data_IF_150908722613
#
_entry.id   IF_150908722613
#
_cell.length_a   1.000
_cell.length_b   1.000
_cell.length_c   1.000
_cell.angle_alpha   90.00
_cell.angle_beta   90.00
_cell.angle_gamma   90.00
#
_symmetry.space_group_name_H-M   'P 1'
#
loop_
_entity.id
_entity.type
_entity.pdbx_description
1 polymer ?
#
# COMPACT_ATOMS: atom_id res chain seq x y z
N UNK A 1 -4.17 -11.47 -1.46
CA UNK A 1 -4.07 -13.30 -1.76
C UNK A 1 -5.33 -12.97 -2.61
N UNK A 2 -4.96 -13.43 -3.65
CA UNK A 2 -6.40 -14.24 -5.10
C UNK A 2 -6.15 -15.37 -4.58
N UNK A 3 -7.25 -16.17 -5.04
CA UNK A 3 -7.97 -17.50 -5.44
C UNK A 3 -6.71 -17.81 -6.53
N UNK A 4 -5.60 -19.37 -6.08
CA UNK A 4 -4.47 -19.65 -6.62
C UNK A 4 -5.55 -20.35 -7.95
N UNK A 5 -4.31 -20.33 -9.04
CA UNK A 5 -5.06 -20.68 -10.67
C UNK A 5 -4.96 -22.17 -10.20
N UNK A 6 -4.65 -23.02 -9.57
CA UNK A 6 -4.88 -24.49 -8.90
C UNK A 6 -6.53 -24.55 -8.47
N UNK A 7 -6.87 -23.63 -7.67
CA UNK A 7 -7.98 -23.88 -6.71
C UNK A 7 -9.43 -23.98 -7.82
N UNK A 8 -10.41 -25.19 -7.65
CA UNK A 8 -11.42 -25.10 -8.55
C UNK A 8 -12.57 -23.83 -8.37
N UNK A 9 -13.33 -23.84 -8.81
CA UNK A 9 -14.24 -22.53 -8.63
C UNK A 9 -15.49 -23.48 -9.20
N UNK A 10 -16.37 -23.18 -8.20
CA UNK A 10 -17.59 -23.39 -8.58
C UNK A 10 -18.77 -22.72 -9.17
N UNK A 11 -19.26 -22.89 -10.26
CA UNK A 11 -20.38 -21.85 -10.85
C UNK A 11 -21.40 -22.10 -10.00
N UNK A 12 -21.58 -21.09 -9.62
CA UNK A 12 -22.60 -20.79 -9.11
C UNK A 12 -24.35 -20.64 -9.60
N UNK A 13 -24.32 -20.60 -10.72
CA UNK A 13 -25.66 -20.49 -11.66
C UNK A 13 -25.72 -22.52 -12.58
N UNK A 14 -24.40 -22.96 -12.72
CA UNK A 14 -24.13 -23.93 -13.11
C UNK A 14 -23.91 -25.35 -12.40
N UNK A 15 -24.39 -26.54 -12.85
CA UNK A 15 -23.38 -27.85 -11.95
C UNK A 15 -22.61 -27.89 -12.59
N UNK A 16 -20.90 -27.37 -12.61
CA UNK A 16 -19.86 -27.22 -13.12
C UNK A 16 -18.85 -26.73 -12.12
N UNK A 17 -17.90 -27.43 -12.08
CA UNK A 17 -16.57 -26.81 -11.55
C UNK A 17 -15.23 -26.42 -12.63
N UNK A 18 -15.08 -25.64 -12.28
CA UNK A 18 -13.97 -24.67 -13.10
C UNK A 18 -12.62 -25.02 -12.34
N UNK A 19 -11.73 -26.40 -12.95
CA UNK A 19 -9.95 -26.39 -12.54
C UNK A 19 -9.31 -25.40 -13.40
N UNK A 20 -9.45 -25.19 -14.75
CA UNK A 20 -8.30 -24.92 -15.14
C UNK A 20 -8.69 -22.84 -15.28
N UNK A 21 -7.74 -22.46 -16.02
CA UNK A 21 -7.70 -21.56 -16.26
C UNK A 21 -8.39 -20.81 -17.25
N UNK A 22 -9.55 -20.50 -17.75
CA UNK A 22 -10.70 -19.96 -18.54
C UNK A 22 -11.26 -18.67 -18.41
N UNK A 23 -12.13 -18.23 -19.55
CA UNK A 23 -12.92 -16.85 -19.04
C UNK A 23 -14.24 -17.83 -18.56
N UNK A 24 -14.54 -18.93 -18.47
CA UNK A 24 -15.53 -19.18 -17.30
C UNK A 24 -15.36 -19.19 -16.38
N UNK A 25 -14.43 -19.91 -16.09
CA UNK A 25 -13.10 -20.04 -14.25
C UNK A 25 -13.81 -18.72 -13.74
N UNK A 26 -13.19 -17.52 -14.72
CA UNK A 26 -13.10 -16.11 -14.13
C UNK A 26 -14.57 -15.56 -13.84
N UNK A 27 -15.33 -16.09 -14.94
CA UNK A 27 -17.28 -15.61 -14.13
C UNK A 27 -17.68 -16.11 -13.49
N UNK A 28 -17.60 -17.46 -13.32
CA UNK A 28 -18.06 -18.04 -11.57
C UNK A 28 -17.59 -17.88 -10.67
N UNK A 29 -16.24 -17.58 -10.69
CA UNK A 29 -15.64 -16.36 -9.71
C UNK A 29 -16.21 -15.08 -9.20
N UNK A 30 -16.17 -14.63 -10.44
CA UNK A 30 -16.83 -12.77 -10.58
C UNK A 30 -18.32 -13.32 -9.98
N UNK A 31 -19.22 -14.13 -10.46
CA UNK A 31 -20.79 -14.23 -10.10
C UNK A 31 -21.00 -14.71 -8.78
N UNK A 32 -20.08 -15.51 -8.50
CA UNK A 32 -19.94 -15.94 -6.90
C UNK A 32 -19.28 -14.63 -5.83
N UNK A 33 -18.70 -14.28 -6.09
CA UNK A 33 -18.37 -12.57 -5.49
C UNK A 33 -19.94 -11.51 -5.47
N UNK A 34 -20.34 -11.56 -6.82
CA UNK A 34 -21.56 -10.64 -6.76
C UNK A 34 -22.09 -11.47 -5.83
N UNK A 35 -23.10 -12.83 -5.98
CA UNK A 35 -23.82 -13.10 -4.90
C UNK A 35 -23.52 -13.12 -3.62
N UNK A 36 -22.12 -12.90 -2.97
CA UNK A 36 -21.80 -12.54 -1.83
C UNK A 36 -21.70 -11.06 -1.23
N UNK A 37 -21.52 -10.48 -2.35
CA UNK A 37 -22.04 -8.86 -2.04
C UNK A 37 -23.58 -8.76 -2.16
N UNK A 38 -24.54 -9.31 -2.73
CA UNK A 38 -26.29 -8.77 -2.96
C UNK A 38 -26.17 -9.49 -1.42
N UNK A 39 -26.13 -11.31 -1.42
CA UNK A 39 -26.43 -11.75 0.28
C UNK A 39 -25.86 -10.52 1.47
N UNK A 40 -24.75 -9.81 1.26
CA UNK A 40 -24.19 -9.13 2.37
C UNK A 40 -25.21 -8.04 2.40
N UNK A 41 -25.49 -7.10 1.53
CA UNK A 41 -26.27 -6.18 1.69
C UNK A 41 -27.47 -6.56 1.66
N UNK A 42 -28.23 -7.73 1.71
CA UNK A 42 -29.48 -8.33 2.33
C UNK A 42 -29.74 -8.16 3.78
N UNK A 43 -28.22 -8.70 4.13
CA UNK A 43 -27.98 -8.84 5.85
C UNK A 43 -27.07 -8.18 6.63
N UNK A 44 -26.66 -7.25 6.28
CA UNK A 44 -25.84 -6.68 6.73
C UNK A 44 -25.36 -5.63 5.99
N UNK A 45 -26.22 -4.69 5.53
CA UNK A 45 -25.67 -3.68 4.68
C UNK A 45 -25.64 -2.33 6.26
N UNK A 46 -24.63 -1.08 5.94
CA UNK A 46 -24.56 -0.71 7.07
C UNK A 46 -25.53 0.91 6.36
N UNK A 47 -26.22 1.07 6.30
CA UNK A 47 -27.13 2.46 5.81
C UNK A 47 -26.59 3.73 6.38
N UNK A 48 -25.93 4.62 5.35
CA UNK A 48 -26.32 6.03 5.98
C UNK A 48 -26.67 7.04 4.95
N UNK A 49 -27.52 7.34 5.55
CA UNK A 49 -28.35 8.90 5.56
C UNK A 49 -27.73 9.99 5.51
N UNK A 50 -26.49 10.43 6.17
CA UNK A 50 -25.86 11.52 6.77
C UNK A 50 -24.78 11.00 7.02
N UNK A 51 -23.62 11.86 6.32
CA UNK A 51 -22.20 11.68 6.28
C UNK A 51 -21.34 13.22 6.34
N UNK A 52 -20.79 13.24 7.16
CA UNK A 52 -19.13 14.18 7.17
C UNK A 52 -18.34 13.98 6.50
N UNK A 53 -17.47 14.70 5.39
CA UNK A 53 -16.35 14.49 5.29
C UNK A 53 -15.60 14.81 5.45
N UNK A 54 -14.15 14.32 6.17
CA UNK A 54 -13.24 15.11 6.71
C UNK A 54 -11.80 14.84 5.78
N UNK A 55 -10.63 15.21 5.24
CA UNK A 55 -9.73 14.97 4.63
C UNK A 55 -8.47 15.58 5.56
N UNK A 56 -7.57 15.10 5.36
CA UNK A 56 -6.14 15.86 5.44
C UNK A 56 -4.68 15.37 4.44
N UNK A 57 -4.59 16.29 3.67
CA UNK A 57 -3.95 16.20 2.26
C UNK A 57 -2.49 17.07 2.80
N UNK A 58 -1.27 16.19 2.46
CA UNK A 58 -0.01 17.07 2.44
C UNK A 58 1.06 16.75 1.26
N UNK A 59 1.33 17.55 0.29
CA UNK A 59 2.61 17.36 -0.26
C UNK A 59 3.91 17.79 0.69
N UNK A 60 4.42 16.94 -0.13
CA UNK A 60 6.48 16.15 0.83
C UNK A 60 7.25 16.33 -0.25
N UNK A 61 8.39 16.54 0.02
CA UNK A 61 9.25 15.99 -1.16
C UNK A 61 10.11 15.13 -0.55
N UNK A 62 10.44 13.78 -0.98
CA UNK A 62 11.08 12.32 -1.05
C UNK A 62 12.83 12.82 -1.51
N UNK A 63 13.91 12.28 -0.95
CA UNK A 63 15.03 12.04 -1.67
C UNK A 63 15.06 11.25 -2.23
N UNK A 64 15.37 11.53 -3.29
CA UNK A 64 15.46 10.40 -4.68
C UNK A 64 16.96 9.87 -4.60
N UNK A 65 17.08 8.83 -4.17
CA UNK A 65 18.51 8.14 -3.85
C UNK A 65 18.87 7.13 -4.63
N UNK A 66 18.05 6.50 -5.70
CA UNK A 66 18.47 5.60 -6.16
C UNK A 66 19.12 6.20 -7.96
N UNK A 67 19.89 5.55 -7.65
CA UNK A 67 20.98 6.24 -9.35
C UNK A 67 20.39 5.79 -10.52
N UNK A 68 19.75 4.93 -11.07
CA UNK A 68 18.92 4.68 -12.14
C UNK A 68 17.60 5.54 -12.26
N UNK A 69 16.81 6.18 -11.46
CA UNK A 69 15.88 7.00 -11.59
C UNK A 69 16.24 8.42 -11.68
N UNK A 70 17.35 8.74 -11.09
CA UNK A 70 18.42 10.06 -11.34
C UNK A 70 19.00 9.99 -12.67
N UNK A 71 19.42 8.78 -13.45
CA UNK A 71 19.84 9.03 -14.52
C UNK A 71 18.65 8.72 -15.12
N UNK A 72 17.46 8.44 -15.24
CA UNK A 72 16.28 8.44 -16.47
C UNK A 72 15.50 9.89 -16.45
N UNK A 73 15.60 10.68 -14.87
CA UNK A 73 15.68 11.73 -14.77
C UNK A 73 16.12 12.75 -15.90
N UNK A 74 17.71 13.01 -15.94
CA UNK A 74 18.83 13.12 -16.06
C UNK A 74 18.69 13.64 -18.17
N UNK A 75 18.35 12.52 -18.16
CA UNK A 75 17.57 12.14 -19.38
C UNK A 75 16.57 12.20 -20.91
N UNK A 76 15.93 12.35 -19.19
CA UNK A 76 14.55 12.79 -19.65
C UNK A 76 13.89 11.82 -20.20
N UNK A 77 14.16 10.33 -19.66
CA UNK A 77 13.16 9.35 -19.91
C UNK A 77 11.83 9.86 -18.70
N UNK A 78 12.19 9.81 -17.44
CA UNK A 78 11.32 9.84 -16.28
C UNK A 78 10.73 11.32 -15.94
N UNK A 79 9.64 11.75 -15.92
CA UNK A 79 9.41 13.23 -15.60
C UNK A 79 9.78 12.58 -14.02
N UNK A 80 10.19 13.52 -13.00
CA UNK A 80 10.96 13.31 -11.94
C UNK A 80 9.84 14.68 -11.19
N UNK A 81 9.27 14.94 -11.47
CA UNK A 81 8.75 16.47 -10.58
C UNK A 81 9.59 16.75 -9.78
N UNK A 82 10.67 17.38 -10.10
CA UNK A 82 11.76 17.59 -9.02
C UNK A 82 11.71 18.79 -8.63
N UNK A 83 11.33 18.74 -7.67
CA UNK A 83 11.60 20.36 -6.70
C UNK A 83 12.60 21.14 -6.02
N UNK A 84 13.61 20.18 -6.72
CA UNK A 84 15.35 20.43 -6.16
C UNK A 84 15.74 19.41 -6.77
N UNK A 85 16.80 19.74 -6.31
CA UNK A 85 18.26 18.65 -6.78
C UNK A 85 18.56 17.35 -5.93
N UNK A 86 17.76 16.56 -6.56
CA UNK A 86 17.52 15.14 -5.95
C UNK A 86 16.71 14.58 -5.55
N UNK A 87 15.66 15.56 -5.12
CA UNK A 87 14.31 15.29 -4.35
C UNK A 87 12.78 15.10 -5.84
N UNK A 88 12.25 13.84 -5.04
CA UNK A 88 10.79 13.74 -5.75
C UNK A 88 9.56 14.65 -4.81
N UNK A 89 9.00 15.33 -5.75
CA UNK A 89 7.51 15.70 -4.94
C UNK A 89 6.26 15.05 -5.11
N UNK A 90 5.57 14.52 -3.70
CA UNK A 90 5.21 13.53 -4.02
C UNK A 90 3.65 14.04 -3.06
N UNK A 91 2.32 13.05 -2.92
CA UNK A 91 1.31 13.54 -2.60
C UNK A 91 0.55 12.31 -1.37
N UNK A 92 0.13 12.54 -0.39
CA UNK A 92 -0.92 12.08 0.90
C UNK A 92 -1.79 12.30 1.16
N UNK A 93 -2.97 11.37 1.64
CA UNK A 93 -3.79 11.97 2.08
C UNK A 93 -4.55 11.17 2.56
N UNK A 94 -5.30 11.29 3.51
CA UNK A 94 -6.31 10.87 4.64
C UNK A 94 -7.77 11.25 4.91
N UNK A 95 -8.79 10.62 4.53
CA UNK A 95 -9.83 10.95 4.49
C UNK A 95 -11.06 10.01 5.19
N UNK A 96 -12.11 9.76 6.06
CA UNK A 96 -13.02 9.57 5.95
C UNK A 96 -14.32 10.24 5.35
N UNK A 97 -15.65 9.03 5.20
CA UNK A 97 -16.56 9.56 4.99
C UNK A 97 -17.39 8.44 5.89
N UNK A 98 -18.33 9.13 7.20
CA UNK A 98 -19.61 7.84 7.82
C UNK A 98 -18.05 7.28 8.81
N UNK A 99 -18.36 6.18 8.17
CA UNK A 99 -17.94 4.90 8.99
C UNK A 99 -16.35 4.51 8.48
N UNK A 100 -16.30 5.48 7.31
CA UNK A 100 -15.40 4.48 6.07
C UNK A 100 -14.11 5.44 6.25
N UNK A 101 -12.94 4.55 6.16
CA UNK A 101 -11.46 6.36 6.55
C UNK A 101 -10.64 5.43 5.63
N UNK A 102 -9.83 5.95 4.63
CA UNK A 102 -9.07 5.77 3.81
C UNK A 102 -8.02 7.04 4.09
N UNK A 103 -6.95 5.97 3.56
CA UNK A 103 -5.23 6.22 3.73
C UNK A 103 -4.96 5.96 1.92
N UNK A 104 -4.60 7.33 1.63
CA UNK A 104 -4.01 7.33 0.27
C UNK A 104 -2.36 6.94 -0.02
N UNK A 105 -1.66 6.72 -0.27
CA UNK A 105 0.30 6.97 -0.80
C UNK A 105 0.11 6.29 -2.05
N UNK A 106 1.55 7.17 -2.60
CA UNK A 106 2.26 7.42 -3.62
C UNK A 106 3.21 6.14 -3.83
N UNK A 107 3.07 5.25 -4.92
CA UNK A 107 3.58 4.14 -5.19
C UNK A 107 2.87 2.77 -4.17
N UNK A 108 3.99 1.91 -4.37
CA UNK A 108 3.90 0.30 -3.97
C UNK A 108 4.34 -0.32 -2.38
N UNK A 109 3.34 0.20 -1.73
CA UNK A 109 3.55 0.14 -0.41
C UNK A 109 3.55 -1.65 0.19
N UNK A 110 4.73 -1.94 1.09
CA UNK A 110 4.63 -2.76 1.68
C UNK A 110 3.60 -3.11 2.59
N UNK A 111 2.93 -4.18 2.59
CA UNK A 111 2.03 -4.83 3.15
C UNK A 111 1.81 -4.39 4.56
N UNK A 112 3.39 -4.98 5.10
CA UNK A 112 3.86 -4.60 7.08
C UNK A 112 3.58 -3.51 7.42
N UNK A 113 4.03 -2.17 6.52
CA UNK A 113 3.97 -1.21 6.84
C UNK A 113 2.32 -0.31 7.03
N UNK A 114 1.34 -1.45 6.64
CA UNK A 114 -0.23 -1.29 6.64
C UNK A 114 -1.09 -2.00 7.38
N UNK A 115 -0.52 -3.01 7.51
CA UNK A 115 -0.78 -3.89 8.27
C UNK A 115 -0.31 -4.93 9.85
N UNK A 116 1.16 -4.70 9.76
CA UNK A 116 2.24 -4.97 10.98
C UNK A 116 2.80 -6.35 10.24
N UNK A 117 3.86 -6.53 10.83
CA UNK A 117 4.86 -7.88 11.01
C UNK A 117 6.13 -7.23 10.13
N UNK A 118 6.34 -5.73 10.60
CA UNK A 118 8.02 -5.51 9.90
C UNK A 118 8.24 -6.31 10.70
N UNK A 119 9.60 -6.67 9.97
CA UNK A 119 10.42 -7.62 10.53
C UNK A 119 12.26 -6.93 10.38
N UNK A 120 12.87 -7.41 11.57
CA UNK A 120 14.20 -6.86 11.27
C UNK A 120 15.37 -8.09 11.92
N UNK A 121 15.85 -8.62 10.43
CA UNK A 121 16.44 -10.40 10.43
C UNK A 121 18.26 -10.16 10.83
N UNK A 122 19.01 -10.33 11.80
CA UNK A 122 20.44 -10.53 11.97
C UNK A 122 21.35 -10.63 10.38
N UNK A 123 21.87 -9.58 10.14
CA UNK A 123 23.27 -9.53 9.07
C UNK A 123 22.58 -9.06 7.93
N UNK A 124 21.00 -7.89 7.90
CA UNK A 124 20.69 -7.14 6.83
C UNK A 124 21.45 -6.28 6.59
N UNK A 125 21.47 -5.41 6.01
CA UNK A 125 22.39 -4.00 5.06
C UNK A 125 22.04 -2.99 6.04
N UNK A 126 20.77 -2.69 6.75
CA UNK A 126 20.58 -1.48 7.63
C UNK A 126 20.02 -2.37 8.85
N UNK A 127 21.10 -2.17 9.71
CA UNK A 127 20.75 -2.44 11.14
C UNK A 127 19.81 -1.37 12.05
N UNK A 128 18.55 -1.40 11.57
CA UNK A 128 17.63 -0.43 12.33
C UNK A 128 16.92 -1.54 13.06
N UNK A 129 15.91 -1.28 14.21
CA UNK A 129 14.84 -1.47 14.72
C UNK A 129 13.78 -0.95 13.78
N UNK A 130 12.51 -2.09 13.58
CA UNK A 130 11.55 -1.81 13.11
C UNK A 130 10.68 -0.42 13.37
N UNK A 131 11.04 0.80 12.11
CA UNK A 131 10.40 2.08 12.59
C UNK A 131 9.23 2.33 11.79
N UNK A 132 8.71 2.19 11.41
CA UNK A 132 7.30 2.15 10.60
C UNK A 132 6.34 1.52 11.20
N UNK A 133 6.12 1.49 12.60
CA UNK A 133 5.68 1.01 13.55
C UNK A 133 4.90 2.14 14.16
N UNK A 134 3.74 1.50 14.67
CA UNK A 134 2.61 0.75 14.83
C UNK A 134 2.32 0.46 13.27
N UNK A 135 1.68 -0.59 13.24
CA UNK A 135 0.52 -0.32 11.40
C UNK A 135 -0.15 0.77 11.28
N UNK A 136 -0.20 1.19 9.96
CA UNK A 136 -1.20 2.75 10.05
C UNK A 136 -2.82 2.40 10.02
N UNK A 137 -2.69 1.05 9.44
CA UNK A 137 -4.70 0.62 9.49
C UNK A 137 -5.16 0.58 11.23
N UNK A 138 -3.95 0.52 12.28
CA UNK A 138 -4.11 0.23 13.68
C UNK A 138 -4.43 1.77 14.21
N UNK A 139 -4.19 2.79 13.23
CA UNK A 139 -4.33 3.93 13.85
C UNK A 139 -5.83 4.97 12.78
N UNK A 140 -6.12 4.12 11.62
CA UNK A 140 -7.26 4.56 11.44
C UNK A 140 -8.68 4.69 12.03
N UNK A 141 -9.61 5.35 11.51
CA UNK A 141 -10.59 5.41 12.87
C UNK A 141 -11.81 4.88 11.71
N UNK A 142 -13.25 4.57 12.29
CA UNK A 142 -14.23 3.84 11.34
C UNK A 142 -14.39 2.20 11.60
N UNK A 143 -15.37 1.59 10.78
CA UNK A 143 -15.32 0.72 10.57
C UNK A 143 -14.85 0.15 9.50
N UNK A 144 -14.46 0.69 8.23
CA UNK A 144 -14.21 0.56 7.20
C UNK A 144 -13.36 1.08 6.64
N UNK A 145 -11.64 0.47 6.82
CA UNK A 145 -10.15 1.01 6.59
C UNK A 145 -9.78 0.63 5.38
N UNK A 146 -9.79 1.58 4.64
CA UNK A 146 -9.09 1.30 3.38
C UNK A 146 -7.84 1.74 2.63
N UNK A 147 -6.78 1.02 2.63
CA UNK A 147 -5.51 1.36 2.10
C UNK A 147 -5.49 1.29 0.32
N UNK A 148 -5.30 2.70 0.10
CA UNK A 148 -5.23 2.50 -1.34
C UNK A 148 -3.55 3.29 -1.85
N UNK A 149 -2.88 1.91 -2.41
CA UNK A 149 -1.87 2.75 -3.16
C UNK A 149 -1.65 3.05 -4.54
N UNK A 150 -0.96 3.87 -5.21
CA UNK A 150 -0.67 4.10 -6.04
C UNK A 150 -1.50 5.53 -6.58
N UNK A 151 -1.88 6.49 -5.54
CA UNK A 151 -2.90 7.31 -5.07
C UNK A 151 -1.89 8.38 -5.38
N UNK A 152 -3.13 9.15 -6.51
CA UNK A 152 -1.97 10.84 -6.78
C UNK A 152 -1.04 10.87 -8.00
N UNK A 153 0.32 9.92 -7.44
CA UNK A 153 1.35 9.96 -8.05
C UNK A 153 2.07 8.74 -7.67
N UNK A 154 3.44 8.18 -8.33
CA UNK A 154 4.16 7.18 -8.04
C UNK A 154 5.30 7.22 -7.39
N UNK A 155 6.12 6.58 -7.01
CA UNK A 155 7.17 6.76 -6.51
C UNK A 155 8.40 5.06 -6.41
N UNK A 156 7.72 4.32 -6.91
CA UNK A 156 8.27 3.16 -6.58
C UNK A 156 7.44 2.52 -5.56
N UNK A 157 8.11 1.30 -5.24
CA UNK A 157 8.52 0.57 -4.22
C UNK A 157 8.66 1.51 -2.91
N UNK A 158 7.60 1.10 -1.50
CA UNK A 158 8.07 1.52 -0.53
C UNK A 158 8.66 0.58 0.64
N UNK A 159 9.67 0.31 1.18
CA UNK A 159 10.03 -0.90 1.50
C UNK A 159 10.26 -0.34 3.34
N UNK A 160 9.88 -1.24 4.41
CA UNK A 160 10.41 -0.95 5.63
C UNK A 160 12.05 -1.06 5.66
N UNK A 161 12.40 0.23 6.54
CA UNK A 161 13.68 0.48 6.11
C UNK A 161 14.56 -0.76 7.06
N UNK A 162 13.92 -1.32 8.08
CA UNK A 162 14.70 -2.45 8.42
C UNK A 162 14.55 -3.66 7.91
N UNK A 163 14.01 -4.24 6.45
CA UNK A 163 14.06 -5.04 5.63
C UNK A 163 14.90 -4.95 4.43
N UNK A 164 15.63 -3.67 4.18
CA UNK A 164 16.62 -3.62 3.01
C UNK A 164 17.66 -4.52 3.20
N UNK A 165 18.06 -5.43 2.24
CA UNK A 165 18.83 -5.78 1.86
C UNK A 165 19.12 -6.54 0.21
N UNK A 166 20.49 -5.25 -0.01
CA UNK A 166 20.26 -5.02 -1.14
C UNK A 166 22.07 -5.55 -1.37
N UNK A 167 22.67 -6.39 -0.49
CA UNK A 167 23.96 -6.65 -0.77
C UNK A 167 24.07 -8.16 0.06
N UNK A 168 25.24 -8.81 -0.17
CA UNK A 168 25.64 -9.98 -0.16
C UNK A 168 26.41 -9.76 1.57
N UNK A 169 26.52 -10.73 2.55
CA UNK A 169 25.58 -12.17 2.31
C UNK A 169 23.89 -11.49 2.69
N UNK A 170 22.52 -12.04 1.59
CA UNK A 170 20.95 -11.82 1.93
C UNK A 170 21.06 -12.31 2.91
N UNK A 171 19.67 -12.10 3.77
CA UNK A 171 19.54 -12.09 4.88
C UNK A 171 17.77 -13.04 5.19
N UNK A 172 17.30 -12.57 3.94
CA UNK A 172 15.95 -12.28 3.34
C UNK A 172 15.74 -13.73 2.59
N UNK A 173 16.34 -13.52 1.55
CA UNK A 173 16.67 -14.53 0.56
C UNK A 173 18.29 -14.37 -0.27
N UNK A 174 18.24 -15.36 -1.30
CA UNK A 174 19.17 -15.48 -1.82
C UNK A 174 19.68 -14.47 -3.25
N UNK A 175 18.88 -13.43 -2.98
CA UNK A 175 18.80 -12.29 -4.03
C UNK A 175 18.33 -11.09 -3.72
N UNK A 176 18.85 -9.93 -3.73
CA UNK A 176 17.65 -8.63 -3.35
C UNK A 176 16.56 -8.43 -4.03
N UNK A 177 15.66 -7.48 -2.79
CA UNK A 177 14.32 -7.81 -3.63
C UNK A 177 14.27 -6.60 -4.62
N UNK A 178 13.31 -7.05 -5.64
CA UNK A 178 12.84 -6.43 -6.69
C UNK A 178 12.51 -4.72 -6.38
N UNK A 179 11.40 -5.14 -5.51
CA UNK A 179 11.10 -3.41 -4.79
C UNK A 179 12.12 -2.55 -4.35
N UNK A 180 13.56 -2.97 -3.95
CA UNK A 180 14.71 -2.11 -3.85
C UNK A 180 15.26 -1.67 -4.72
N UNK A 181 15.46 -2.18 -6.03
CA UNK A 181 15.67 -1.36 -7.20
C UNK A 181 14.93 -0.70 -8.20
N UNK A 182 13.48 -0.67 -7.68
CA UNK A 182 12.64 0.33 -7.96
C UNK A 182 12.05 1.27 -6.95
N UNK A 183 12.72 1.79 -6.23
CA UNK A 183 12.50 2.38 -4.65
C UNK A 183 13.21 3.93 -4.90
N UNK A 184 12.38 5.09 -4.39
CA UNK A 184 13.51 6.33 -3.82
C UNK A 184 14.58 5.86 -3.59
N UNK A 185 14.83 4.93 -2.27
CA UNK A 185 15.88 4.67 -1.40
C UNK A 185 15.09 4.43 -0.22
N UNK A 186 16.24 4.29 1.18
CA UNK A 186 15.62 3.59 2.42
C UNK A 186 15.36 4.41 3.16
N UNK A 187 15.31 5.53 3.07
CA UNK A 187 14.30 7.03 3.70
C UNK A 187 13.15 6.86 3.41
N UNK A 188 12.67 7.00 2.13
CA UNK A 188 11.44 6.68 1.91
C UNK A 188 10.24 5.83 2.78
N UNK A 189 10.51 4.68 3.06
CA UNK A 189 9.04 4.15 3.90
C UNK A 189 9.65 5.29 5.54
N UNK A 190 10.39 5.40 6.21
CA UNK A 190 10.14 6.00 7.14
C UNK A 190 9.79 7.84 7.03
N UNK A 191 9.76 8.10 6.42
CA UNK A 191 9.47 9.69 6.14
C UNK A 191 8.20 9.36 5.57
N UNK A 192 7.60 8.49 4.72
CA UNK A 192 5.97 8.47 4.76
C UNK A 192 5.21 8.15 5.43
N UNK A 193 5.57 6.96 6.59
CA UNK A 193 4.96 6.25 7.30
C UNK A 193 4.60 8.04 7.98
N UNK A 194 5.81 8.49 8.71
CA UNK A 194 5.55 9.23 9.69
C UNK A 194 4.65 10.67 9.49
N UNK A 195 4.60 11.00 7.90
CA UNK A 195 3.81 11.87 7.38
C UNK A 195 2.76 11.42 7.64
N UNK A 196 1.92 10.04 7.09
CA UNK A 196 0.57 9.49 7.06
C UNK A 196 0.25 9.36 8.47
N UNK A 197 1.27 8.92 9.30
CA UNK A 197 1.01 8.75 10.88
C UNK A 197 0.33 10.32 11.58
N UNK A 198 1.41 11.71 11.42
CA UNK A 198 0.62 12.29 11.79
C UNK A 198 -0.90 13.13 11.66
N UNK A 199 -1.25 13.04 9.53
CA UNK A 199 -2.05 12.73 9.34
C UNK A 199 -3.83 12.44 9.73
N UNK A 200 -3.47 11.36 10.18
CA UNK A 200 -4.10 10.26 10.86
C UNK A 200 -4.75 10.37 12.41
N UNK A 201 -3.15 10.98 12.66
CA UNK A 201 -4.02 12.26 13.93
C UNK A 201 -4.73 13.51 14.14
N UNK A 202 -4.11 14.31 12.93
CA UNK A 202 -4.96 15.30 12.94
C UNK A 202 -6.75 14.74 12.66
N UNK A 203 -6.42 13.91 11.53
CA UNK A 203 -7.83 13.37 11.31
C UNK A 203 -8.82 12.86 12.45
N UNK A 204 -8.16 12.79 13.28
CA UNK A 204 -8.98 11.94 14.40
C UNK A 204 -9.36 13.30 15.49
N UNK A 205 -8.81 14.25 15.06
CA UNK A 205 -8.97 15.27 16.42
C UNK A 205 -8.73 14.94 17.77
N UNK A 206 -7.50 14.35 18.25
CA UNK A 206 -6.77 13.75 19.16
C UNK A 206 -6.17 14.88 19.36
N UNK A 207 -6.43 15.71 20.62
CA UNK A 207 -4.61 16.96 21.02
C UNK A 207 -3.92 15.91 21.54
N UNK A 208 -2.42 16.65 21.55
CA UNK A 208 -1.08 16.12 21.60
C UNK A 208 -1.01 16.12 23.02
#
# INVERSE_FOLDING_TARGET
>A
MTTHASMGVVDPFRDTVYLDPSFDKIRAQGDTLGLIILRTMEEKAVEIREASINLRAKTLDLPLRNRLFRLAAAIGIMDADMTGWMKKRTEVAVWSIGPASFITFPGELYPEILNGGIVALSGRDIPVVPLETPPLRYMMQGTFRFGIGLANDEIGYIIPKSQWDEKKPYVYRDKPYYGEQNSLGPETAPLLYNELRQLLEELSGKPY
#
